data_IF_318578460395
#
_entry.id   IF_318578460395
#
_cell.length_a   1.000
_cell.length_b   1.000
_cell.length_c   1.000
_cell.angle_alpha   90.00
_cell.angle_beta   90.00
_cell.angle_gamma   90.00
#
_symmetry.space_group_name_H-M   'P 1'
#
loop_
_entity.id
_entity.type
_entity.pdbx_description
1 polymer ?
#
# COMPACT_ATOMS: atom_id res chain seq x y z
N UNK A 1 27.98 -7.17 -0.40
CA UNK A 1 28.03 -6.50 0.90
C UNK A 1 26.25 -5.83 0.36
N UNK A 2 24.82 -6.69 1.25
CA UNK A 2 23.78 -6.46 0.82
C UNK A 2 23.49 -5.52 1.88
N UNK A 3 23.33 -4.24 1.26
CA UNK A 3 22.97 -2.91 1.78
C UNK A 3 21.54 -3.07 2.21
N UNK A 4 21.36 -2.72 3.43
CA UNK A 4 20.01 -3.07 4.25
C UNK A 4 19.37 -1.85 3.77
N UNK A 5 17.73 -1.96 3.58
CA UNK A 5 17.37 -1.07 2.61
C UNK A 5 16.76 0.24 4.27
N UNK A 6 17.09 1.11 3.73
CA UNK A 6 16.37 2.62 4.63
C UNK A 6 15.00 3.00 4.74
N UNK A 7 14.49 2.25 5.70
CA UNK A 7 12.61 2.67 5.61
C UNK A 7 12.68 3.85 6.24
N UNK A 8 11.42 4.66 5.55
CA UNK A 8 10.87 5.69 6.14
C UNK A 8 9.39 5.34 6.70
N UNK A 9 8.92 5.75 7.89
CA UNK A 9 7.49 5.62 7.86
C UNK A 9 6.75 7.03 7.58
N UNK A 10 6.15 6.12 6.41
CA UNK A 10 5.45 7.63 5.19
C UNK A 10 4.10 8.29 5.59
N UNK A 11 3.52 6.85 5.63
CA UNK A 11 1.64 6.99 6.22
C UNK A 11 0.70 5.89 5.97
N UNK A 12 -0.28 6.25 5.52
CA UNK A 12 -1.31 5.25 5.58
C UNK A 12 -2.40 5.03 4.16
N UNK A 13 -2.71 3.29 4.12
CA UNK A 13 -3.51 3.65 3.25
C UNK A 13 -4.96 2.66 3.68
N UNK A 14 -6.29 2.81 3.26
CA UNK A 14 -7.60 2.82 3.99
C UNK A 14 -7.60 1.98 2.53
N UNK A 15 -8.02 0.40 2.87
CA UNK A 15 -8.43 -0.92 2.37
C UNK A 15 -9.82 -1.11 2.29
N UNK A 16 -10.96 -1.09 1.31
CA UNK A 16 -11.89 -2.47 1.65
C UNK A 16 -11.80 -3.65 1.34
N UNK A 17 -12.15 -4.36 2.30
CA UNK A 17 -12.05 -6.13 2.31
C UNK A 17 -12.89 -6.60 1.51
N UNK A 18 -14.16 -6.09 1.86
CA UNK A 18 -15.62 -6.36 1.13
C UNK A 18 -16.44 -6.34 0.39
N UNK A 19 -15.46 -5.39 -0.30
CA UNK A 19 -16.04 -4.42 -2.20
C UNK A 19 -15.58 -5.30 -3.00
N UNK A 20 -16.51 -5.18 -4.31
CA UNK A 20 -16.24 -5.94 -5.09
C UNK A 20 -15.02 -6.37 -5.68
N UNK A 21 -14.02 -5.22 -5.76
CA UNK A 21 -12.45 -5.30 -6.24
C UNK A 21 -12.47 -5.80 -4.51
N UNK A 22 -12.13 -5.58 -3.58
CA UNK A 22 -11.75 -6.17 -2.17
C UNK A 22 -11.58 -7.88 -2.27
N UNK A 23 -12.82 -8.29 -2.60
CA UNK A 23 -12.71 -9.49 -2.78
C UNK A 23 -11.76 -10.41 -3.52
N UNK A 24 -11.35 -9.91 -4.79
CA UNK A 24 -10.69 -10.72 -5.88
C UNK A 24 -9.20 -10.76 -5.11
N UNK A 25 -8.86 -10.10 -4.51
CA UNK A 25 -7.50 -10.00 -3.83
C UNK A 25 -7.34 -11.83 -2.84
N UNK A 26 -8.72 -11.65 -1.95
CA UNK A 26 -8.48 -13.20 -1.45
C UNK A 26 -7.44 -13.22 -0.27
N UNK A 27 -6.45 -13.72 0.00
CA UNK A 27 -6.05 -13.41 1.52
C UNK A 27 -4.88 -12.58 1.05
N UNK A 28 -4.36 -12.08 -0.14
CA UNK A 28 -3.48 -11.00 -0.65
C UNK A 28 -3.81 -9.24 0.71
N UNK A 29 -3.00 -9.12 1.84
CA UNK A 29 -3.01 -7.79 2.27
C UNK A 29 -2.33 -6.55 2.32
N UNK A 30 -1.71 -7.03 0.76
CA UNK A 30 -0.52 -5.84 0.52
C UNK A 30 -1.28 -4.46 0.01
N UNK A 31 -0.23 -3.55 -0.83
CA UNK A 31 -0.71 -2.00 -0.90
C UNK A 31 -2.25 -2.42 -2.02
N UNK A 32 -2.25 -3.52 -3.05
CA UNK A 32 -3.23 -3.55 -4.03
C UNK A 32 -4.41 -3.65 -3.74
N UNK A 33 -5.20 -2.95 -3.90
CA UNK A 33 -6.67 -3.73 -3.74
C UNK A 33 -8.24 -2.77 -3.98
N UNK A 34 -8.99 -2.86 -3.12
CA UNK A 34 -9.80 -1.42 -2.71
C UNK A 34 -9.41 -0.29 -2.18
N UNK A 35 -8.19 0.29 -2.55
CA UNK A 35 -7.53 1.76 -2.12
C UNK A 35 -8.53 2.71 -2.29
N UNK A 36 -8.44 3.52 -0.76
CA UNK A 36 -9.62 4.72 -0.91
C UNK A 36 -10.88 4.04 -1.72
N UNK A 37 -11.75 3.69 -0.61
CA UNK A 37 -12.82 2.78 -1.56
C UNK A 37 -13.92 4.59 -1.28
N UNK A 38 -14.18 4.84 -0.78
CA UNK A 38 -14.72 6.45 -0.46
C UNK A 38 -14.61 7.46 -2.00
N UNK A 39 -14.03 7.08 -2.42
CA UNK A 39 -13.64 7.65 -4.22
C UNK A 39 -14.34 6.74 -5.11
N UNK A 40 -14.92 5.87 -4.98
CA UNK A 40 -15.68 4.90 -5.74
C UNK A 40 -16.99 4.66 -5.56
N UNK A 41 -16.98 4.78 -4.33
CA UNK A 41 -18.92 4.55 -3.71
C UNK A 41 -19.63 5.66 -3.47
N UNK A 42 -19.54 6.62 -4.71
CA UNK A 42 -20.25 7.77 -4.99
C UNK A 42 -21.56 8.19 -4.41
N UNK A 43 -22.45 6.86 -4.32
CA UNK A 43 -24.00 7.10 -3.93
C UNK A 43 -24.60 7.42 -2.65
N UNK A 44 -23.30 7.43 -1.61
CA UNK A 44 -24.04 6.97 -0.31
C UNK A 44 -23.85 8.39 0.61
N UNK A 45 -23.18 9.08 0.30
CA UNK A 45 -22.34 9.71 0.81
C UNK A 45 -22.87 11.84 0.52
N UNK A 46 -23.08 12.15 1.43
CA UNK A 46 -23.39 13.94 0.85
C UNK A 46 -22.34 14.23 0.29
N UNK A 47 -22.91 14.88 -1.03
CA UNK A 47 -22.07 15.64 -1.95
C UNK A 47 -21.00 15.97 -0.84
N UNK A 48 -21.02 16.69 -0.31
CA UNK A 48 -20.07 18.07 0.03
C UNK A 48 -19.08 17.62 0.80
N UNK A 49 -19.35 16.54 1.39
CA UNK A 49 -18.45 15.85 2.48
C UNK A 49 -17.80 15.06 1.88
N UNK A 50 -18.41 14.11 0.64
CA UNK A 50 -17.55 13.45 -0.44
C UNK A 50 -16.28 14.20 -0.73
N UNK A 51 -17.08 15.40 -1.66
CA UNK A 51 -15.91 15.94 -2.60
C UNK A 51 -14.97 16.66 -1.57
N UNK A 52 -15.13 16.85 -0.49
CA UNK A 52 -14.06 17.29 0.99
C UNK A 52 -13.07 16.23 0.79
N UNK A 53 -13.63 14.80 0.68
CA UNK A 53 -12.58 13.92 0.76
C UNK A 53 -11.48 13.50 -0.16
N UNK A 54 -12.89 13.23 -1.21
CA UNK A 54 -11.69 13.42 -2.53
C UNK A 54 -10.71 14.35 -2.60
N UNK A 55 -11.46 15.56 -2.72
CA UNK A 55 -10.40 17.05 -2.85
C UNK A 55 -8.95 16.54 -2.02
N UNK A 56 -9.21 16.02 -0.84
CA UNK A 56 -8.39 16.25 0.30
C UNK A 56 -7.05 15.34 -0.74
N UNK A 57 -7.63 13.55 -0.94
CA UNK A 57 -7.03 12.75 -1.73
C UNK A 57 -6.16 13.60 -2.75
N UNK A 58 -6.90 14.04 -3.38
CA UNK A 58 -6.09 14.78 -4.73
C UNK A 58 -4.99 15.24 -4.66
N UNK A 59 -4.87 16.52 -3.78
CA UNK A 59 -4.60 17.15 -3.22
C UNK A 59 -3.52 17.56 -2.30
N UNK A 60 -3.51 16.07 -1.42
CA UNK A 60 -2.34 15.86 -0.46
C UNK A 60 -1.92 14.18 -0.76
N UNK A 61 -2.78 13.54 -0.38
CA UNK A 61 -1.88 12.11 -1.09
C UNK A 61 -1.58 11.35 -2.34
N UNK A 62 -1.88 11.98 -3.70
CA UNK A 62 -1.87 11.86 -5.03
C UNK A 62 -0.96 12.71 -5.31
N UNK A 63 0.52 12.69 -5.13
CA UNK A 63 1.45 13.79 -5.49
C UNK A 63 2.75 12.47 -5.42
N UNK A 64 2.87 11.38 -6.25
CA UNK A 64 3.85 10.58 -6.10
C UNK A 64 4.10 11.01 -7.49
N UNK A 65 3.12 11.07 -9.10
CA UNK A 65 3.42 11.46 -10.19
C UNK A 65 4.61 12.68 -10.15
N UNK A 66 4.19 13.67 -9.47
CA UNK A 66 4.92 15.22 -9.33
C UNK A 66 6.54 15.36 -8.74
N UNK A 67 6.26 14.18 -8.07
CA UNK A 67 7.52 14.07 -6.99
C UNK A 67 8.14 12.52 -6.83
N UNK A 68 9.18 12.00 -7.34
CA UNK A 68 9.19 10.49 -7.58
C UNK A 68 10.07 10.49 -5.99
N UNK A 69 10.44 11.42 -5.37
CA UNK A 69 10.74 10.99 -3.34
C UNK A 69 9.39 10.63 -2.97
N UNK A 70 8.25 10.91 -3.37
CA UNK A 70 6.78 10.48 -2.68
C UNK A 70 6.14 9.16 -2.78
N UNK A 71 5.69 8.84 -1.89
CA UNK A 71 4.22 7.74 -2.13
C UNK A 71 3.44 8.16 -1.75
N UNK A 72 2.36 7.78 -2.37
CA UNK A 72 0.80 7.86 -2.00
C UNK A 72 0.17 7.53 -1.06
N UNK A 73 0.53 8.19 0.31
CA UNK A 73 -0.16 7.60 1.26
C UNK A 73 -0.70 9.18 2.30
N UNK A 74 -1.94 8.87 2.87
CA UNK A 74 -1.79 9.71 4.18
C UNK A 74 -0.97 10.14 5.37
N UNK A 75 -0.65 10.98 5.47
CA UNK A 75 0.57 11.42 6.51
C UNK A 75 -0.54 12.22 7.32
N UNK A 76 -1.37 12.13 7.06
CA UNK A 76 -2.60 13.59 8.34
C UNK A 76 -3.77 12.65 9.24
N UNK A 77 -3.25 12.15 10.18
CA UNK A 77 -4.05 11.27 11.20
C UNK A 77 -5.65 12.20 11.19
N UNK A 78 -5.93 13.46 11.73
CA UNK A 78 -7.14 14.30 11.56
C UNK A 78 -8.05 13.68 10.52
N UNK A 79 -7.16 13.57 9.51
CA UNK A 79 -8.32 13.50 7.74
C UNK A 79 -8.45 11.84 7.78
N UNK A 80 -7.46 11.38 8.24
CA UNK A 80 -7.51 9.53 8.38
C UNK A 80 -8.76 9.28 9.41
N UNK A 81 -8.41 9.87 10.47
CA UNK A 81 -9.82 9.41 11.13
C UNK A 81 -11.31 9.55 10.66
N UNK A 82 -11.48 10.72 9.87
CA UNK A 82 -12.94 11.47 9.62
C UNK A 82 -12.63 10.72 8.24
N UNK A 83 -11.63 9.93 7.35
CA UNK A 83 -12.36 9.07 6.40
C UNK A 83 -12.55 7.90 7.21
N UNK A 84 -12.00 6.91 7.95
CA UNK A 84 -12.27 6.00 8.85
C UNK A 84 -13.81 6.06 8.89
N UNK A 85 -14.07 7.11 9.99
CA UNK A 85 -15.35 7.14 10.71
C UNK A 85 -16.25 7.47 9.43
N UNK A 86 -15.94 7.74 7.86
CA UNK A 86 -16.74 7.67 7.17
C UNK A 86 -17.15 6.31 6.39
N UNK A 87 -16.17 5.45 6.09
CA UNK A 87 -16.11 4.05 5.82
C UNK A 87 -17.37 3.33 6.80
N UNK A 88 -16.73 3.58 8.60
CA UNK A 88 -17.52 2.89 9.65
C UNK A 88 -19.33 3.17 9.12
N UNK A 89 -19.63 4.05 8.93
CA UNK A 89 -21.04 4.91 9.04
C UNK A 89 -21.73 4.26 7.69
N UNK A 90 -20.92 4.02 6.73
CA UNK A 90 -21.45 3.40 5.46
C UNK A 90 -21.27 1.41 5.45
N UNK A 91 -21.13 0.96 6.93
CA UNK A 91 -21.03 -0.60 7.14
C UNK A 91 -19.49 -1.18 6.06
N UNK A 92 -18.47 -0.19 5.75
CA UNK A 92 -17.66 -0.87 5.06
C UNK A 92 -16.52 -1.45 5.89
N UNK A 93 -16.14 -3.17 5.44
CA UNK A 93 -15.23 -3.46 6.24
C UNK A 93 -14.02 -3.07 5.77
N UNK A 94 -13.14 -2.57 6.53
CA UNK A 94 -11.96 -2.15 6.14
C UNK A 94 -10.53 -2.20 7.02
N UNK A 95 -9.30 -2.25 6.36
CA UNK A 95 -8.39 -2.32 6.60
C UNK A 95 -7.30 -1.40 6.92
N UNK A 96 -6.82 -0.89 7.74
CA UNK A 96 -5.59 0.00 8.02
C UNK A 96 -4.67 -0.04 7.60
N UNK A 97 -3.64 0.31 6.85
CA UNK A 97 -1.95 -0.23 6.52
C UNK A 97 -1.14 0.94 6.59
N UNK A 98 -0.48 0.91 7.77
CA UNK A 98 1.18 1.90 8.09
C UNK A 98 1.58 1.11 6.85
N UNK A 99 2.08 1.95 5.63
CA UNK A 99 3.41 1.94 4.68
C UNK A 99 4.63 2.25 5.47
N UNK A 100 5.62 1.78 5.45
CA UNK A 100 7.27 2.34 5.43
C UNK A 100 7.95 1.78 3.82
N UNK A 101 8.39 2.80 3.40
CA UNK A 101 9.07 2.76 2.13
C UNK A 101 10.68 3.30 2.55
N UNK A 102 11.28 3.04 1.29
CA UNK A 102 12.31 3.91 0.96
C UNK A 102 12.67 5.32 0.06
N UNK A 103 11.25 5.96 -0.12
CA UNK A 103 10.97 7.15 -0.11
C UNK A 103 10.96 8.11 0.89
N UNK A 104 11.27 9.11 0.65
CA UNK A 104 11.78 9.92 1.92
C UNK A 104 10.42 10.98 2.15
N UNK A 105 9.23 11.10 1.73
CA UNK A 105 8.02 11.81 1.65
C UNK A 105 6.73 10.50 1.19
N UNK A 106 5.46 11.02 2.04
CA UNK A 106 5.53 11.73 2.97
C UNK A 106 6.35 11.21 4.17
N UNK A 107 5.99 12.13 5.48
CA UNK A 107 7.30 11.21 6.18
C UNK A 107 6.03 11.50 7.94
N UNK A 108 5.47 10.42 8.34
CA UNK A 108 4.87 10.78 9.77
C UNK A 108 5.92 9.96 11.06
N UNK A 109 5.85 11.08 11.95
CA UNK A 109 6.47 10.91 13.23
C UNK A 109 6.18 9.76 13.65
N UNK A 110 5.89 8.42 14.16
CA UNK A 110 4.80 7.44 14.63
C UNK A 110 5.96 6.80 15.88
N UNK A 111 5.96 7.10 17.22
CA UNK A 111 7.18 6.40 18.42
C UNK A 111 7.22 4.57 18.17
N UNK A 112 8.03 4.42 17.98
CA UNK A 112 8.19 2.74 17.96
C UNK A 112 7.72 1.97 19.22
N UNK A 113 7.16 2.24 20.38
CA UNK A 113 6.15 1.74 21.39
C UNK A 113 4.50 1.59 21.03
N UNK A 114 4.35 2.95 19.75
CA UNK A 114 3.11 2.51 19.69
C UNK A 114 2.90 1.78 18.40
N UNK A 115 3.87 1.12 17.18
CA UNK A 115 3.93 0.54 16.29
C UNK A 115 4.12 -0.43 17.05
N UNK A 116 4.90 -0.98 18.07
CA UNK A 116 4.58 -3.02 18.48
C UNK A 116 3.53 -3.27 19.31
N UNK A 117 2.77 -1.80 19.91
CA UNK A 117 1.33 -1.97 20.77
C UNK A 117 -0.16 -1.78 19.81
N UNK A 118 0.13 -1.07 18.46
CA UNK A 118 -1.15 -1.10 17.79
C UNK A 118 -0.77 -1.40 16.61
N UNK A 119 0.22 -2.05 16.23
CA UNK A 119 0.27 -2.89 14.76
C UNK A 119 0.81 -3.99 14.92
N UNK A 120 0.02 -4.71 13.95
CA UNK A 120 0.54 -6.28 13.28
C UNK A 120 1.68 -6.03 11.87
N UNK A 121 2.75 -6.68 11.91
CA UNK A 121 3.79 -6.47 10.78
C UNK A 121 3.01 -7.68 9.89
N UNK A 122 2.94 -7.68 8.84
CA UNK A 122 1.95 -8.47 7.94
C UNK A 122 3.31 -8.79 6.48
N UNK A 123 4.46 -7.94 6.53
CA UNK A 123 5.47 -8.73 5.59
C UNK A 123 5.86 -7.18 4.55
N UNK A 124 6.47 -7.93 3.69
CA UNK A 124 7.04 -6.66 2.52
C UNK A 124 6.32 -7.16 1.33
N UNK A 125 5.87 -6.14 0.80
CA UNK A 125 5.89 -5.77 -0.62
C UNK A 125 6.95 -5.18 -1.86
N UNK A 126 6.37 -4.76 -2.92
CA UNK A 126 6.91 -4.21 -4.44
C UNK A 126 6.26 -4.15 -5.33
N UNK A 127 5.74 -2.62 -5.54
CA UNK A 127 4.82 -1.68 -6.02
C UNK A 127 4.70 -0.49 -6.65
N UNK A 128 3.80 -0.11 -6.96
CA UNK A 128 4.13 1.59 -7.70
C UNK A 128 3.80 2.37 -6.31
N UNK A 129 4.69 3.38 -6.13
CA UNK A 129 4.11 4.69 -5.28
C UNK A 129 3.26 5.19 -5.13
N UNK A 130 2.17 4.98 -6.53
CA UNK A 130 1.81 5.66 -6.73
C UNK A 130 -0.06 5.43 -6.48
N UNK A 131 -0.86 6.34 -7.63
CA UNK A 131 -2.28 6.00 -7.24
C UNK A 131 -3.48 4.45 -7.35
N UNK A 132 -2.46 4.05 -8.17
CA UNK A 132 -3.13 2.80 -8.74
C UNK A 132 -2.94 1.48 -7.61
N UNK A 133 -1.47 1.62 -7.50
CA UNK A 133 -1.38 0.91 -5.89
C UNK A 133 -1.02 -0.26 -6.56
N UNK A 134 -0.13 -0.85 -8.21
CA UNK A 134 -0.31 -1.61 -8.27
C UNK A 134 1.10 -2.83 -7.87
N UNK A 135 0.58 -4.10 -7.49
CA UNK A 135 1.13 -4.63 -6.31
C UNK A 135 1.97 -5.78 -7.93
N UNK A 136 3.76 -5.70 -7.77
CA UNK A 136 4.35 -6.70 -8.61
C UNK A 136 3.93 -8.30 -8.43
N UNK A 137 4.73 -8.06 -6.52
CA UNK A 137 4.26 -9.80 -6.14
C UNK A 137 2.68 -10.40 -6.15
N UNK A 138 1.54 -9.46 -5.88
CA UNK A 138 0.73 -9.84 -6.48
C UNK A 138 0.26 -10.67 -7.67
N UNK A 139 0.65 -9.44 -8.79
CA UNK A 139 0.57 -9.72 -9.87
C UNK A 139 1.64 -10.59 -11.02
N UNK A 140 2.80 -10.95 -10.40
CA UNK A 140 3.87 -11.58 -11.23
C UNK A 140 3.65 -13.31 -10.45
N UNK A 141 3.28 -13.13 -9.59
CA UNK A 141 4.07 -14.79 -8.52
C UNK A 141 2.71 -15.34 -9.11
N UNK A 142 2.84 -16.76 -9.58
CA UNK A 142 1.66 -17.10 -10.16
C UNK A 142 1.60 -17.21 -11.41
N UNK A 143 1.61 -16.38 -11.87
CA UNK A 143 1.47 -15.72 -13.51
C UNK A 143 2.63 -15.82 -14.03
N UNK A 144 3.73 -15.25 -13.25
CA UNK A 144 5.41 -16.07 -14.26
C UNK A 144 6.00 -16.77 -13.74
N UNK A 145 5.93 -17.98 -14.73
CA UNK A 145 6.34 -19.74 -14.73
C UNK A 145 7.49 -19.47 -13.64
N UNK A 146 8.80 -18.59 -14.57
CA UNK A 146 10.05 -18.51 -13.62
C UNK A 146 10.02 -18.04 -11.97
N UNK A 147 8.66 -17.68 -11.39
CA UNK A 147 9.02 -17.37 -9.83
C UNK A 147 7.71 -18.23 -9.28
N UNK A 148 7.44 -19.32 -9.56
CA UNK A 148 6.54 -20.13 -9.32
C UNK A 148 6.86 -21.14 -8.03
N UNK A 149 8.54 -21.02 -7.82
CA UNK A 149 8.58 -21.60 -6.68
C UNK A 149 9.09 -20.34 -5.36
N UNK A 150 8.57 -19.32 -5.77
CA UNK A 150 8.42 -17.95 -4.48
C UNK A 150 7.23 -18.45 -3.89
N UNK A 151 8.15 -18.01 -2.02
CA UNK A 151 6.84 -18.53 -1.55
C UNK A 151 6.89 -17.59 -0.48
N UNK A 152 5.26 -17.05 -0.38
CA UNK A 152 4.88 -15.91 0.49
C UNK A 152 4.26 -16.49 1.65
N UNK A 153 3.98 -15.56 2.60
CA UNK A 153 3.28 -16.15 4.04
C UNK A 153 2.19 -15.71 3.69
N UNK A 154 1.34 -15.79 4.70
CA UNK A 154 -0.41 -15.85 5.27
C UNK A 154 -1.21 -14.69 4.55
N UNK A 155 -0.30 -13.66 4.06
CA UNK A 155 -0.71 -12.33 3.59
C UNK A 155 -0.44 -12.40 2.15
N UNK A 156 -0.09 -13.25 1.29
CA UNK A 156 0.17 -13.02 0.44
C UNK A 156 1.46 -11.80 0.28
N UNK A 157 2.57 -11.75 1.30
CA UNK A 157 3.48 -11.24 1.14
C UNK A 157 4.82 -11.58 1.55
N UNK A 158 5.82 -11.07 1.62
CA UNK A 158 7.33 -11.76 1.94
C UNK A 158 7.39 -11.65 3.60
N UNK A 159 8.36 -12.49 4.07
CA UNK A 159 8.42 -12.17 5.44
C UNK A 159 9.67 -11.40 6.05
N UNK A 160 10.71 -11.23 4.87
CA UNK A 160 11.66 -10.29 5.12
C UNK A 160 12.31 -9.32 4.02
N UNK A 161 13.39 -8.32 4.44
CA UNK A 161 13.26 -7.44 3.16
C UNK A 161 14.90 -8.61 2.30
N UNK A 162 15.48 -9.49 2.70
CA UNK A 162 16.23 -10.28 1.70
C UNK A 162 15.32 -11.20 0.57
N UNK A 163 14.15 -11.27 1.02
CA UNK A 163 12.93 -11.91 -0.17
C UNK A 163 12.14 -10.79 -0.52
N UNK A 164 12.12 -10.21 -0.02
CA UNK A 164 11.63 -9.29 -0.91
C UNK A 164 12.83 -8.45 -1.98
N UNK A 165 14.01 -8.19 -1.62
CA UNK A 165 14.63 -7.80 -2.41
C UNK A 165 15.17 -9.02 -3.39
N UNK A 166 15.29 -10.15 -3.10
CA UNK A 166 15.63 -11.40 -3.99
C UNK A 166 14.67 -11.39 -5.82
N UNK A 167 13.68 -10.84 -4.84
CA UNK A 167 12.18 -11.05 -5.88
C UNK A 167 12.76 -9.65 -7.00
N UNK A 168 12.54 -8.61 -6.07
CA UNK A 168 12.91 -7.72 -7.32
C UNK A 168 14.16 -7.81 -8.56
N UNK A 169 15.29 -8.15 -7.59
CA UNK A 169 16.12 -8.27 -8.26
C UNK A 169 15.61 -9.15 -9.70
N UNK A 170 15.05 -10.72 -8.98
CA UNK A 170 14.62 -11.15 -10.37
C UNK A 170 13.79 -10.85 -11.26
N UNK A 171 13.01 -10.41 -10.90
CA UNK A 171 11.96 -9.44 -11.84
C UNK A 171 12.76 -8.55 -12.53
N UNK A 172 13.44 -8.03 -12.43
CA UNK A 172 14.47 -6.98 -13.14
C UNK A 172 14.92 -7.54 -14.54
N UNK A 173 15.83 -8.94 -13.72
CA UNK A 173 16.49 -9.86 -14.70
C UNK A 173 15.80 -10.39 -15.93
N UNK A 174 14.39 -10.83 -15.29
CA UNK A 174 13.05 -11.57 -16.05
C UNK A 174 12.42 -9.96 -17.10
N UNK A 175 12.21 -9.34 -16.71
CA UNK A 175 11.76 -8.19 -17.64
C UNK A 175 12.75 -7.90 -18.63
N UNK A 176 14.08 -7.81 -18.29
CA UNK A 176 14.95 -7.60 -19.42
C UNK A 176 14.68 -8.82 -20.86
N UNK A 177 14.21 -10.29 -20.06
CA UNK A 177 14.50 -10.93 -21.39
C UNK A 177 13.32 -11.05 -21.85
N UNK A 178 11.81 -11.38 -20.92
CA UNK A 178 10.83 -11.04 -21.47
C UNK A 178 9.79 -9.90 -20.76
N UNK A 179 9.85 -9.06 -21.59
CA UNK A 179 9.17 -7.44 -21.08
C UNK A 179 7.75 -7.54 -21.20
N UNK A 180 7.51 -8.52 -22.13
CA UNK A 180 5.97 -8.43 -22.38
C UNK A 180 5.27 -9.29 -20.96
N UNK A 181 5.74 -9.62 -20.18
CA UNK A 181 5.71 -10.60 -19.34
C UNK A 181 5.64 -9.67 -17.83
N UNK A 182 5.70 -8.37 -18.08
CA UNK A 182 5.62 -7.46 -16.83
C UNK A 182 5.40 -6.42 -16.82
N UNK A 183 4.52 -5.32 -15.81
CA UNK A 183 4.09 -4.49 -16.14
C UNK A 183 5.55 -3.45 -16.11
N UNK A 184 5.39 -2.61 -16.91
CA UNK A 184 6.19 -1.35 -17.22
C UNK A 184 6.03 -0.18 -16.48
N UNK A 185 6.39 0.08 -15.41
CA UNK A 185 5.64 1.46 -14.93
C UNK A 185 6.34 2.21 -16.18
N UNK A 186 5.98 3.80 -15.71
CA UNK A 186 6.27 4.72 -16.83
C UNK A 186 7.73 5.11 -16.79
N UNK A 187 8.58 5.18 -15.73
CA UNK A 187 9.81 5.61 -15.51
C UNK A 187 11.07 4.42 -14.55
N UNK A 188 12.28 4.19 -14.74
CA UNK A 188 12.92 3.21 -14.53
C UNK A 188 13.29 3.04 -12.54
N UNK A 189 12.08 4.33 -12.06
CA UNK A 189 12.15 4.30 -10.44
C UNK A 189 10.91 3.86 -10.26
N UNK A 190 10.06 2.86 -10.76
CA UNK A 190 8.71 3.30 -10.88
C UNK A 190 8.14 2.10 -9.36
N UNK A 191 9.17 1.63 -8.84
CA UNK A 191 8.26 0.71 -8.28
C UNK A 191 9.22 0.52 -6.85
N UNK A 192 8.74 0.85 -5.75
CA UNK A 192 9.30 0.71 -4.14
C UNK A 192 8.67 -0.48 -2.95
N UNK A 193 9.94 -0.88 -2.20
CA UNK A 193 9.95 -1.69 -1.63
C UNK A 193 8.88 -1.26 -0.27
N UNK A 194 7.47 -1.75 0.11
CA UNK A 194 7.00 -1.17 1.17
C UNK A 194 7.19 -2.75 2.28
N UNK A 195 7.28 -2.14 3.31
CA UNK A 195 7.26 -2.54 4.69
C UNK A 195 5.78 -2.34 5.04
N UNK A 196 5.14 -3.28 5.27
CA UNK A 196 3.60 -3.44 5.70
C UNK A 196 3.25 -3.70 6.98
N UNK A 197 2.32 -2.58 8.02
CA UNK A 197 1.67 -2.92 9.01
C UNK A 197 0.45 -3.03 9.06
N UNK A 198 0.03 -3.58 9.14
CA UNK A 198 -1.94 -3.45 9.92
C UNK A 198 -1.94 -2.90 11.23
N UNK A 199 -2.63 -1.63 11.14
CA UNK A 199 -3.51 -1.21 12.46
C UNK A 199 -4.70 -2.09 13.01
N UNK A 200 -4.22 -2.16 14.30
CA UNK A 200 -5.15 -3.17 15.19
C UNK A 200 -5.86 -2.32 16.61
N UNK A 201 -5.14 -1.41 16.63
CA UNK A 201 -5.52 -0.40 17.94
C UNK A 201 -6.56 0.29 17.66
N UNK A 202 -6.91 0.96 18.85
CA UNK A 202 -8.54 1.53 18.58
C UNK A 202 -8.69 2.70 18.12
N UNK A 203 -10.22 2.87 17.31
CA UNK A 203 -10.07 4.01 16.95
C UNK A 203 -10.72 5.05 17.41
N UNK A 204 -10.89 6.51 17.68
CA UNK A 204 -9.48 6.96 16.76
C UNK A 204 -8.62 6.97 16.59
N UNK A 205 -7.18 6.75 15.57
CA UNK A 205 -6.51 6.58 15.96
C UNK A 205 -5.70 7.54 16.10
N UNK A 206 -4.68 7.41 17.82
CA UNK A 206 -3.95 8.25 18.63
C UNK A 206 -2.37 8.02 18.37
N UNK A 207 -1.97 8.84 17.89
CA UNK A 207 -0.45 8.71 17.56
C UNK A 207 0.55 9.33 18.25
#
# INVERSE_FOLDING_TARGET
MNKKLKFYKNGFIVKRVDGSYGRKFGNYLGIEGDVWPLYKDIQLIEQSKLKYLCDFIDENVLKSYFDNSRVDVCSNIQFLNEYVSTCNKLDFNIEILLCETSRKKPYINIEEYVIDNQFEFLGYDYGYPGDNYYSCVYNDIGRVSEMDNIKLNKYGLFNSEEQVVNFYILRERLKQKNPQNFEFGEHDTDYTVYKISKYVGNLPILL
#
